data_IF_367242503034
#
_entry.id   IF_367242503034
#
_cell.length_a   1.000
_cell.length_b   1.000
_cell.length_c   1.000
_cell.angle_alpha   90.00
_cell.angle_beta   90.00
_cell.angle_gamma   90.00
#
_symmetry.space_group_name_H-M   'P 1'
#
loop_
_entity.id
_entity.type
_entity.pdbx_description
1 polymer ?
#
# COMPACT_ATOMS: atom_id res chain seq x y z
N UNK A 1 30.02 -33.67 60.48
CA UNK A 1 30.63 -33.46 59.37
C UNK A 1 30.37 -33.54 58.01
N UNK A 2 30.00 -32.57 57.18
CA UNK A 2 29.70 -32.67 55.75
C UNK A 2 29.50 -31.30 55.40
N UNK A 3 30.76 -30.93 54.87
CA UNK A 3 31.00 -29.24 53.74
C UNK A 3 30.69 -29.78 52.52
N UNK A 4 29.23 -29.36 51.61
CA UNK A 4 29.29 -29.35 49.88
C UNK A 4 28.36 -27.95 50.10
N UNK A 5 28.99 -26.83 49.59
CA UNK A 5 29.49 -26.20 48.50
C UNK A 5 28.27 -25.66 48.15
N UNK A 6 28.67 -24.04 48.08
CA UNK A 6 27.55 -23.11 47.65
C UNK A 6 28.00 -22.46 46.25
N UNK A 7 27.31 -23.78 45.08
CA UNK A 7 27.47 -23.77 44.12
C UNK A 7 26.34 -23.28 42.82
N UNK A 8 25.23 -23.67 43.79
CA UNK A 8 23.35 -23.63 42.70
C UNK A 8 23.05 -22.64 42.82
N UNK A 9 23.40 -21.28 43.14
CA UNK A 9 22.72 -20.30 42.91
C UNK A 9 23.23 -19.25 42.41
N UNK A 10 24.59 -19.76 41.47
CA UNK A 10 24.56 -18.91 39.83
C UNK A 10 24.60 -19.57 38.61
N UNK A 11 23.33 -20.15 39.15
CA UNK A 11 22.99 -20.84 37.24
C UNK A 11 21.41 -20.42 37.23
N UNK A 12 21.29 -19.23 38.14
CA UNK A 12 19.43 -19.00 38.42
C UNK A 12 19.39 -17.24 37.65
N UNK A 13 20.07 -17.10 37.15
CA UNK A 13 20.14 -15.58 36.53
C UNK A 13 21.25 -15.41 35.18
N UNK A 14 21.17 -16.97 34.50
CA UNK A 14 21.93 -16.10 32.90
C UNK A 14 20.42 -16.88 31.66
N UNK A 15 19.46 -16.91 32.50
CA UNK A 15 18.29 -17.03 31.35
C UNK A 15 17.92 -15.83 30.93
N UNK A 16 18.89 -15.30 30.01
CA UNK A 16 18.73 -14.23 28.96
C UNK A 16 17.66 -14.75 28.23
N UNK A 17 16.56 -14.06 28.02
CA UNK A 17 15.34 -14.42 26.71
C UNK A 17 16.28 -14.23 25.51
N UNK A 18 16.37 -15.78 24.92
CA UNK A 18 16.19 -15.35 23.69
C UNK A 18 14.61 -15.32 23.50
N UNK A 19 14.37 -14.04 23.36
CA UNK A 19 12.99 -13.75 22.46
C UNK A 19 13.02 -14.54 21.04
N UNK A 20 12.76 -15.91 20.63
CA UNK A 20 12.26 -16.28 19.35
C UNK A 20 11.76 -14.62 18.94
N UNK A 21 12.16 -13.96 18.23
CA UNK A 21 11.36 -13.03 16.92
C UNK A 21 10.06 -13.91 16.27
N UNK A 22 9.13 -14.19 16.68
CA UNK A 22 8.17 -14.88 16.00
C UNK A 22 8.45 -14.26 14.71
N UNK A 23 8.37 -15.37 13.66
CA UNK A 23 8.69 -15.22 12.04
C UNK A 23 7.24 -14.55 11.84
N UNK A 24 7.23 -13.00 11.11
CA UNK A 24 6.11 -12.62 10.43
C UNK A 24 6.03 -12.94 9.44
N UNK A 25 4.47 -13.32 9.28
CA UNK A 25 4.07 -13.40 8.30
C UNK A 25 3.68 -13.27 6.94
N UNK A 26 3.97 -14.36 5.88
CA UNK A 26 3.85 -13.46 4.63
C UNK A 26 3.02 -12.68 3.95
N UNK A 27 3.03 -11.58 2.89
CA UNK A 27 2.40 -10.93 2.18
C UNK A 27 1.51 -11.62 1.67
N UNK A 28 0.86 -12.43 1.26
CA UNK A 28 0.12 -13.08 1.45
C UNK A 28 -0.11 -14.64 1.15
N UNK A 29 -1.26 -15.60 1.10
CA UNK A 29 -1.42 -17.10 0.65
C UNK A 29 -0.19 -17.23 0.10
N UNK A 30 -0.22 -17.05 -1.48
CA UNK A 30 0.44 -17.46 -2.62
C UNK A 30 2.18 -17.80 -2.50
N UNK A 31 2.17 -18.93 -2.28
CA UNK A 31 3.71 -19.69 -2.99
C UNK A 31 4.53 -19.39 -4.10
N UNK A 32 3.64 -18.45 -5.17
CA UNK A 32 4.37 -18.07 -6.20
C UNK A 32 4.89 -16.90 -6.56
N UNK A 33 3.84 -15.87 -5.72
CA UNK A 33 3.65 -14.50 -6.19
C UNK A 33 3.90 -13.87 -4.51
N UNK A 34 4.05 -13.98 -3.61
CA UNK A 34 4.20 -13.30 -1.89
C UNK A 34 5.23 -14.09 -1.57
N UNK A 35 5.64 -15.62 -1.19
CA UNK A 35 6.68 -16.26 -0.79
C UNK A 35 6.93 -17.77 -1.32
N UNK A 36 7.67 -18.46 -0.65
CA UNK A 36 8.02 -19.38 -1.41
C UNK A 36 9.82 -19.83 -1.84
N UNK A 37 10.25 -21.15 -2.28
CA UNK A 37 11.11 -21.55 -3.48
C UNK A 37 10.90 -21.22 -4.12
N UNK A 38 9.94 -21.25 -4.78
CA UNK A 38 9.55 -20.62 -6.58
C UNK A 38 10.00 -19.15 -6.43
N UNK A 39 9.15 -18.55 -5.58
CA UNK A 39 9.85 -16.95 -6.06
C UNK A 39 10.94 -16.72 -5.85
N UNK A 40 11.26 -17.00 -4.52
CA UNK A 40 12.98 -17.06 -4.56
C UNK A 40 13.89 -17.39 -5.25
N UNK A 41 14.06 -18.32 -6.04
CA UNK A 41 15.33 -18.87 -7.22
C UNK A 41 14.94 -17.81 -8.02
N UNK A 42 13.39 -17.70 -8.79
CA UNK A 42 13.67 -17.06 -9.81
C UNK A 42 13.74 -15.46 -9.59
N UNK A 43 13.17 -14.91 -8.86
CA UNK A 43 14.06 -13.59 -8.44
C UNK A 43 15.42 -13.49 -8.33
N UNK A 44 15.99 -14.40 -7.21
CA UNK A 44 17.48 -14.25 -7.15
C UNK A 44 18.40 -14.29 -8.27
N UNK A 45 17.66 -15.52 -9.13
CA UNK A 45 18.66 -15.75 -10.59
C UNK A 45 18.53 -14.39 -11.09
N UNK A 46 17.63 -13.37 -10.86
CA UNK A 46 17.48 -12.41 -12.06
C UNK A 46 17.76 -12.34 -13.22
N UNK A 47 16.70 -13.27 -13.91
CA UNK A 47 15.64 -13.24 -14.99
C UNK A 47 15.84 -12.34 -15.98
N UNK A 48 15.09 -11.03 -15.04
CA UNK A 48 15.00 -9.32 -15.82
C UNK A 48 15.11 -8.54 -14.69
N UNK A 49 14.95 -7.57 -15.12
CA UNK A 49 16.13 -6.30 -14.66
C UNK A 49 14.99 -5.58 -13.34
N UNK A 50 13.81 -5.86 -13.82
CA UNK A 50 12.56 -5.47 -12.89
C UNK A 50 11.83 -6.75 -12.49
N UNK A 51 12.31 -6.65 -11.19
CA UNK A 51 11.74 -7.90 -10.18
C UNK A 51 9.90 -8.26 -10.27
N UNK A 52 9.63 -6.87 -11.08
CA UNK A 52 7.85 -6.70 -10.92
C UNK A 52 7.38 -7.20 -12.09
N UNK A 53 8.48 -7.58 -13.33
CA UNK A 53 8.25 -8.22 -14.30
C UNK A 53 7.61 -9.74 -14.15
N UNK A 54 8.25 -10.32 -12.94
CA UNK A 54 7.68 -11.62 -12.98
C UNK A 54 7.03 -12.44 -12.20
N UNK A 55 6.38 -11.28 -11.22
CA UNK A 55 5.09 -10.91 -9.88
C UNK A 55 4.00 -10.39 -10.69
N UNK A 56 4.28 -10.15 -12.20
CA UNK A 56 3.05 -9.77 -12.44
C UNK A 56 2.59 -10.66 -13.68
N UNK A 57 2.99 -11.76 -13.81
CA UNK A 57 3.12 -12.62 -15.10
C UNK A 57 1.90 -13.38 -14.59
N UNK A 58 0.93 -13.93 -15.22
CA UNK A 58 -0.42 -14.57 -14.31
C UNK A 58 0.26 -15.82 -15.08
N UNK A 59 0.03 -17.01 -14.59
CA UNK A 59 0.09 -18.88 -14.54
C UNK A 59 -0.49 -19.31 -15.69
N UNK A 60 -0.30 -20.11 -16.11
CA UNK A 60 -1.26 -20.68 -17.15
C UNK A 60 -2.63 -22.19 -17.27
N UNK A 61 -1.56 -22.79 -15.82
CA UNK A 61 -2.85 -23.91 -14.93
C UNK A 61 -2.81 -23.63 -14.04
N UNK A 62 -3.07 -24.12 -13.48
CA UNK A 62 -3.50 -24.19 -11.46
C UNK A 62 -2.18 -23.87 -11.04
N UNK A 63 -2.38 -23.13 -9.88
CA UNK A 63 -0.92 -23.19 -8.82
C UNK A 63 -0.27 -24.70 -8.02
N UNK A 64 -1.37 -25.53 -8.05
CA UNK A 64 -0.99 -26.60 -7.64
C UNK A 64 0.05 -27.23 -8.57
N UNK A 65 0.06 -27.27 -9.67
CA UNK A 65 0.20 -27.90 -11.32
C UNK A 65 1.99 -27.18 -11.25
N UNK A 66 1.73 -25.96 -11.34
CA UNK A 66 2.95 -25.07 -11.31
C UNK A 66 4.08 -25.67 -10.26
N UNK A 67 3.53 -25.70 -8.79
CA UNK A 67 4.19 -25.59 -8.16
C UNK A 67 5.01 -27.23 -7.77
N UNK A 68 4.31 -27.69 -8.12
CA UNK A 68 4.58 -29.53 -8.54
C UNK A 68 5.72 -30.01 -9.39
N UNK A 69 5.17 -28.71 -10.62
CA UNK A 69 6.02 -29.15 -11.35
C UNK A 69 7.54 -28.51 -11.25
N UNK A 70 7.67 -27.07 -10.53
CA UNK A 70 8.63 -26.76 -10.26
C UNK A 70 9.15 -27.29 -8.80
N UNK A 71 8.86 -28.48 -7.92
CA UNK A 71 9.28 -29.24 -6.76
C UNK A 71 10.06 -30.62 -7.57
N UNK A 72 9.48 -30.63 -8.73
CA UNK A 72 10.26 -32.13 -9.65
C UNK A 72 11.62 -31.45 -10.14
N UNK A 73 11.73 -29.47 -10.51
CA UNK A 73 12.75 -29.44 -10.89
C UNK A 73 13.62 -29.08 -10.28
N UNK A 74 13.08 -28.74 -8.91
CA UNK A 74 13.93 -28.08 -8.00
C UNK A 74 14.60 -29.60 -7.27
N UNK A 75 13.85 -31.02 -7.09
CA UNK A 75 14.83 -31.89 -6.76
C UNK A 75 15.61 -32.53 -8.16
N UNK A 76 15.48 -32.13 -9.37
CA UNK A 76 16.43 -32.77 -10.07
C UNK A 76 17.34 -32.24 -10.44
N UNK A 77 17.53 -30.99 -9.52
CA UNK A 77 18.69 -29.99 -9.73
C UNK A 77 19.49 -29.70 -8.43
N UNK A 78 19.24 -30.53 -6.98
CA UNK A 78 19.24 -30.66 -5.82
C UNK A 78 18.96 -29.21 -5.12
N UNK A 79 17.75 -28.34 -5.57
CA UNK A 79 17.27 -27.14 -4.80
C UNK A 79 18.78 -25.87 -5.66
N UNK A 80 19.37 -26.34 -6.59
CA UNK A 80 20.52 -25.23 -6.90
C UNK A 80 20.04 -25.18 -8.58
N UNK A 81 18.53 -24.55 -9.48
CA UNK A 81 18.31 -24.88 -10.46
C UNK A 81 19.03 -23.73 -11.18
N UNK A 82 20.13 -24.06 -12.41
CA UNK A 82 20.69 -23.27 -13.29
C UNK A 82 19.59 -22.17 -13.82
N UNK A 83 20.36 -20.68 -14.14
CA UNK A 83 19.30 -19.27 -14.72
C UNK A 83 18.70 -20.09 -16.00
N UNK A 84 19.21 -20.56 -16.91
CA UNK A 84 18.81 -21.27 -18.54
C UNK A 84 17.25 -22.19 -17.86
N UNK A 85 17.61 -22.95 -17.29
CA UNK A 85 16.12 -24.09 -16.82
C UNK A 85 15.49 -23.02 -16.00
N UNK A 86 15.62 -22.00 -15.21
CA UNK A 86 14.72 -21.43 -14.28
C UNK A 86 13.88 -20.62 -15.47
N UNK A 87 14.69 -20.32 -16.66
CA UNK A 87 14.18 -19.01 -17.38
C UNK A 87 13.23 -19.89 -18.64
N UNK A 88 13.20 -21.36 -19.12
CA UNK A 88 12.81 -22.35 -19.44
C UNK A 88 11.53 -22.66 -18.85
N UNK A 89 11.45 -22.91 -17.66
CA UNK A 89 10.07 -23.03 -16.65
C UNK A 89 9.83 -21.96 -16.84
N UNK A 90 9.69 -20.64 -16.61
CA UNK A 90 8.94 -19.47 -16.67
C UNK A 90 8.32 -19.66 -18.13
N UNK A 91 8.85 -19.63 -18.82
CA UNK A 91 8.55 -19.69 -20.41
C UNK A 91 7.29 -20.90 -20.69
N UNK A 92 7.42 -21.87 -19.71
CA UNK A 92 6.12 -23.21 -20.32
C UNK A 92 4.96 -22.74 -19.41
N UNK A 93 5.16 -21.99 -17.93
CA UNK A 93 4.09 -21.99 -17.08
C UNK A 93 3.62 -20.35 -17.15
N UNK A 94 4.13 -19.77 -16.97
CA UNK A 94 3.44 -18.21 -17.20
C UNK A 94 3.47 -17.76 -18.34
N UNK A 95 2.45 -16.27 -18.84
CA UNK A 95 2.19 -15.61 -19.81
C UNK A 95 2.98 -14.29 -19.47
N UNK A 96 3.10 -14.08 -20.58
CA UNK A 96 3.71 -12.41 -20.86
C UNK A 96 2.61 -11.55 -19.91
N UNK A 97 3.32 -10.68 -19.05
CA UNK A 97 2.83 -9.03 -18.50
C UNK A 97 1.85 -8.62 -19.32
N UNK A 98 0.74 -8.49 -18.74
CA UNK A 98 -0.35 -7.63 -19.15
C UNK A 98 -1.64 -7.89 -20.04
N UNK A 99 -0.86 -9.23 -20.30
CA UNK A 99 -2.24 -10.25 -20.60
C UNK A 99 -3.82 -10.08 -20.33
N UNK A 100 -3.58 -10.00 -19.35
CA UNK A 100 -4.71 -9.95 -17.92
C UNK A 100 -5.50 -8.27 -18.45
N UNK A 101 -5.61 -7.52 -19.01
CA UNK A 101 -5.82 -6.28 -18.99
C UNK A 101 -6.01 -6.18 -20.83
N UNK A 102 -7.38 -5.50 -21.48
CA UNK A 102 -7.75 -4.76 -21.92
C UNK A 102 -7.90 -3.39 -22.32
N UNK A 103 -7.20 -2.78 -23.89
CA UNK A 103 -7.51 -1.09 -23.78
C UNK A 103 -9.13 -1.06 -23.42
N UNK A 104 -9.18 0.04 -22.73
CA UNK A 104 -10.33 0.84 -22.44
C UNK A 104 -10.60 2.28 -22.98
N UNK A 105 -11.30 2.53 -23.85
CA UNK A 105 -11.92 4.04 -24.00
C UNK A 105 -13.08 4.38 -23.03
N UNK A 106 -12.58 5.53 -21.75
CA UNK A 106 -14.09 5.71 -20.99
C UNK A 106 -15.27 6.56 -21.92
N UNK A 107 -16.36 5.75 -21.40
CA UNK A 107 -17.62 6.24 -22.44
C UNK A 107 -17.84 7.47 -22.04
N UNK A 108 -17.58 8.14 -20.62
CA UNK A 108 -18.29 9.68 -20.72
C UNK A 108 -17.42 10.79 -21.37
N UNK A 109 -15.79 10.09 -21.35
CA UNK A 109 -14.88 11.18 -22.38
C UNK A 109 -15.07 11.62 -23.69
N UNK A 110 -14.87 13.19 -23.32
CA UNK A 110 -15.42 13.72 -24.54
C UNK A 110 -14.16 14.64 -25.52
N UNK A 111 -14.41 14.73 -26.70
CA UNK A 111 -13.62 15.53 -27.22
C UNK A 111 -13.27 17.17 -27.20
N UNK A 112 -13.84 17.49 -27.02
CA UNK A 112 -13.65 19.13 -26.37
C UNK A 112 -14.25 19.42 -24.45
N UNK A 113 -13.90 19.03 -23.80
CA UNK A 113 -14.56 19.05 -22.40
C UNK A 113 -14.61 20.78 -22.27
N UNK A 114 -15.47 21.42 -21.01
CA UNK A 114 -15.72 22.35 -21.06
C UNK A 114 -14.21 23.22 -20.42
N UNK A 115 -13.33 22.89 -19.66
CA UNK A 115 -12.27 23.22 -19.31
C UNK A 115 -11.40 23.94 -19.84
N UNK A 116 -11.44 22.89 -21.33
CA UNK A 116 -10.42 23.62 -22.14
C UNK A 116 -11.08 24.94 -22.54
N UNK A 117 -12.12 25.59 -22.59
CA UNK A 117 -12.82 26.56 -22.91
C UNK A 117 -11.88 27.85 -22.03
N UNK A 118 -11.94 27.26 -21.07
CA UNK A 118 -11.41 29.03 -19.78
C UNK A 118 -9.83 28.56 -20.01
N UNK A 119 -8.81 27.69 -20.54
CA UNK A 119 -7.82 28.22 -20.67
C UNK A 119 -7.83 29.09 -22.24
N UNK A 120 -7.22 30.50 -21.63
CA UNK A 120 -6.82 31.65 -22.95
C UNK A 120 -5.98 31.29 -23.92
N UNK A 121 -4.26 31.30 -22.91
CA UNK A 121 -3.09 30.96 -23.90
C UNK A 121 -3.57 29.46 -24.56
N UNK A 122 -3.40 29.54 -25.99
CA UNK A 122 -3.58 28.49 -27.05
C UNK A 122 -2.58 27.68 -26.97
N UNK A 123 -1.50 27.72 -26.13
CA UNK A 123 -0.36 26.67 -26.24
C UNK A 123 -0.30 25.84 -25.50
N UNK A 124 -0.94 26.43 -24.14
CA UNK A 124 -1.55 25.71 -22.74
C UNK A 124 -2.71 25.08 -22.94
N UNK A 125 -3.67 25.28 -23.71
CA UNK A 125 -5.08 24.96 -24.13
C UNK A 125 -4.50 23.74 -25.16
N UNK A 126 -3.55 23.97 -25.98
CA UNK A 126 -3.48 22.80 -27.21
C UNK A 126 -2.59 21.44 -25.98
N UNK A 127 -1.64 22.18 -25.23
CA UNK A 127 -1.28 21.13 -23.78
C UNK A 127 -1.98 20.75 -23.64
N UNK A 128 -2.86 21.14 -22.70
CA UNK A 128 -4.13 20.56 -21.94
C UNK A 128 -4.98 19.66 -22.85
N UNK A 129 -5.27 19.82 -23.92
CA UNK A 129 -5.72 19.11 -25.38
C UNK A 129 -5.00 17.68 -25.01
N UNK A 130 -3.25 17.72 -25.27
CA UNK A 130 -2.62 16.65 -25.34
C UNK A 130 -2.96 15.91 -23.83
N UNK A 131 -2.77 16.40 -22.85
CA UNK A 131 -3.49 15.58 -21.67
C UNK A 131 -4.39 14.75 -21.18
N UNK A 132 -5.99 15.46 -21.96
CA UNK A 132 -7.01 14.74 -21.99
C UNK A 132 -7.29 13.87 -22.47
N UNK A 133 -6.07 13.55 -23.90
CA UNK A 133 -5.93 12.55 -24.49
C UNK A 133 -5.64 11.00 -24.02
N UNK A 134 -4.54 11.65 -23.23
CA UNK A 134 -4.29 10.32 -23.01
C UNK A 134 -5.25 9.30 -21.54
N UNK A 135 -6.20 9.76 -21.48
CA UNK A 135 -6.94 9.14 -20.78
C UNK A 135 -7.50 7.92 -21.49
N UNK A 136 -7.81 7.76 -22.74
CA UNK A 136 -7.60 7.30 -23.64
C UNK A 136 -6.82 5.86 -23.64
N UNK A 137 -5.85 6.19 -23.72
CA UNK A 137 -4.46 5.29 -23.42
C UNK A 137 -4.22 4.48 -22.30
N UNK A 138 -4.57 5.44 -20.91
CA UNK A 138 -4.18 5.02 -19.87
C UNK A 138 -5.84 4.01 -19.19
N UNK A 139 -6.96 4.05 -19.74
CA UNK A 139 -8.04 3.30 -19.64
C UNK A 139 -7.71 2.21 -19.71
N UNK A 140 -8.51 0.99 -18.83
CA UNK A 140 -7.82 -0.37 -18.76
C UNK A 140 -9.08 -0.99 -18.12
N UNK A 141 -9.65 -2.35 -18.49
CA UNK A 141 -10.88 -2.91 -18.16
C UNK A 141 -9.88 -4.60 -17.93
N UNK A 142 -10.44 -5.05 -16.76
CA UNK A 142 -10.23 -6.52 -16.32
C UNK A 142 -10.75 -7.31 -17.20
N UNK A 143 -10.30 -8.44 -17.82
CA UNK A 143 -10.61 -9.69 -18.39
C UNK A 143 -11.53 -10.82 -17.67
N UNK A 144 -12.40 -11.20 -17.82
CA UNK A 144 -13.50 -11.45 -17.23
C UNK A 144 -12.57 -13.28 -16.32
N UNK A 145 -11.84 -14.00 -17.54
CA UNK A 145 -11.12 -15.04 -16.35
C UNK A 145 -10.65 -14.42 -15.39
N UNK A 146 -9.87 -13.70 -15.14
CA UNK A 146 -9.75 -13.32 -13.90
C UNK A 146 -10.32 -13.58 -12.59
N UNK A 147 -11.51 -13.53 -13.04
CA UNK A 147 -12.84 -13.87 -11.65
C UNK A 147 -12.75 -14.90 -12.03
N UNK A 148 -13.08 -15.98 -13.03
CA UNK A 148 -13.27 -17.14 -12.85
C UNK A 148 -12.07 -17.78 -12.31
N UNK A 149 -10.71 -17.75 -12.46
CA UNK A 149 -9.69 -18.29 -11.48
C UNK A 149 -8.25 -17.49 -11.08
N UNK A 150 -9.06 -16.67 -10.14
CA UNK A 150 -8.03 -15.74 -9.36
C UNK A 150 -6.91 -16.08 -8.81
N UNK A 151 -6.75 -17.03 -8.91
CA UNK A 151 -5.53 -18.04 -8.11
C UNK A 151 -4.66 -17.58 -8.83
N UNK A 152 -4.64 -18.15 -10.35
CA UNK A 152 -3.56 -18.13 -11.65
C UNK A 152 -3.28 -16.77 -12.16
N UNK A 153 -3.69 -15.47 -11.05
CA UNK A 153 -3.13 -14.15 -11.14
C UNK A 153 -2.38 -13.16 -9.91
N UNK A 154 -1.24 -12.47 -9.72
CA UNK A 154 -1.33 -11.51 -8.89
C UNK A 154 -2.11 -10.53 -8.69
N UNK A 155 -2.96 -10.10 -10.10
CA UNK A 155 -4.12 -8.81 -10.64
C UNK A 155 -5.32 -9.17 -9.34
N UNK A 156 -5.56 -8.15 -8.87
CA UNK A 156 -6.95 -8.09 -7.82
C UNK A 156 -8.04 -8.13 -8.95
N UNK A 157 -9.04 -9.06 -9.40
CA UNK A 157 -9.99 -8.49 -9.59
C UNK A 157 -10.68 -7.35 -9.81
N UNK A 158 -11.14 -6.64 -10.44
CA UNK A 158 -12.22 -5.26 -10.01
C UNK A 158 -13.40 -4.92 -11.25
N UNK A 159 -14.43 -4.81 -10.98
CA UNK A 159 -15.39 -5.14 -12.52
C UNK A 159 -15.55 -4.19 -12.97
N UNK A 160 -15.31 -2.61 -12.71
CA UNK A 160 -15.48 -1.53 -13.17
C UNK A 160 -13.84 -1.36 -13.77
N UNK A 161 -13.77 -0.64 -14.94
CA UNK A 161 -12.48 0.14 -15.52
C UNK A 161 -12.09 0.72 -15.02
N UNK A 162 -11.02 1.36 -14.95
CA UNK A 162 -9.58 2.31 -14.00
C UNK A 162 -8.53 2.59 -15.38
N UNK A 163 -8.26 3.69 -14.55
CA UNK A 163 -7.34 4.53 -15.07
C UNK A 163 -6.01 3.65 -14.34
N UNK A 164 -4.77 3.80 -15.27
CA UNK A 164 -3.28 2.94 -14.62
C UNK A 164 -2.52 4.54 -14.73
N UNK A 165 -1.78 4.69 -13.52
CA UNK A 165 -0.75 5.90 -13.74
C UNK A 165 0.21 5.87 -14.75
N UNK A 166 0.34 4.38 -15.64
CA UNK A 166 0.94 4.25 -16.84
C UNK A 166 2.75 3.63 -16.96
N UNK A 167 3.56 3.17 -17.52
CA UNK A 167 4.47 2.51 -17.93
C UNK A 167 4.85 1.11 -17.38
N UNK A 168 5.22 0.86 -16.51
CA UNK A 168 5.35 -0.29 -15.81
C UNK A 168 4.26 -0.59 -14.42
N UNK A 169 3.34 0.60 -14.44
CA UNK A 169 2.55 0.54 -13.33
C UNK A 169 0.74 0.00 -14.08
N UNK A 170 0.70 -1.28 -13.95
CA UNK A 170 -0.83 -1.71 -14.87
C UNK A 170 -1.54 -1.87 -14.12
N UNK A 171 -1.31 -1.69 -12.92
CA UNK A 171 -2.45 -1.75 -11.89
C UNK A 171 -3.19 -0.49 -11.48
N UNK A 172 -4.24 -0.57 -10.78
CA UNK A 172 -4.66 0.86 -10.13
C UNK A 172 -3.52 1.17 -8.80
N UNK A 173 -3.22 2.18 -8.74
CA UNK A 173 -3.17 1.99 -7.24
C UNK A 173 -3.82 3.66 -6.13
N UNK A 174 -4.08 3.08 -4.90
CA UNK A 174 -4.50 4.14 -4.55
C UNK A 174 -4.43 5.48 -4.29
N UNK A 175 -3.61 5.86 -3.73
CA UNK A 175 -3.51 7.88 -3.90
C UNK A 175 -3.12 8.37 -5.07
N UNK A 176 -2.34 7.60 -5.52
CA UNK A 176 -2.45 8.01 -7.45
C UNK A 176 -3.71 8.52 -8.23
N UNK A 177 -4.70 7.71 -7.57
CA UNK A 177 -6.04 7.53 -8.39
C UNK A 177 -7.02 8.68 -8.04
N UNK A 178 -6.50 9.41 -6.57
CA UNK A 178 -7.24 10.40 -6.05
C UNK A 178 -6.96 11.98 -7.05
N UNK A 179 -5.33 11.98 -7.22
CA UNK A 179 -5.59 13.00 -8.72
C UNK A 179 -5.78 12.90 -9.61
N UNK A 180 -5.65 11.17 -10.16
CA UNK A 180 -6.72 11.37 -11.21
C UNK A 180 -8.10 11.37 -11.65
N UNK A 181 -8.72 11.12 -10.52
CA UNK A 181 -10.16 11.52 -10.43
C UNK A 181 -10.31 12.77 -10.55
N UNK A 182 -9.80 13.66 -9.44
CA UNK A 182 -9.49 15.40 -9.91
C UNK A 182 -9.31 15.66 -11.52
N UNK A 183 -8.48 15.25 -12.27
CA UNK A 183 -8.30 15.06 -13.59
C UNK A 183 -9.22 14.66 -14.67
N UNK A 184 -9.91 13.77 -13.89
CA UNK A 184 -11.35 12.44 -14.77
C UNK A 184 -12.46 13.98 -14.35
N UNK A 185 -12.58 14.25 -13.39
CA UNK A 185 -13.89 15.31 -13.06
C UNK A 185 -13.96 16.39 -14.08
N UNK A 186 -12.69 17.30 -13.98
CA UNK A 186 -12.74 18.05 -14.76
C UNK A 186 -12.52 17.92 -15.95
N UNK A 187 -12.26 16.35 -16.73
CA UNK A 187 -12.93 16.28 -18.22
C UNK A 187 -14.07 15.65 -18.49
N UNK A 188 -15.14 16.03 -17.22
CA UNK A 188 -16.51 15.63 -17.56
C UNK A 188 -16.50 14.35 -17.21
N UNK A 189 -16.10 13.62 -16.49
CA UNK A 189 -15.85 11.82 -16.95
C UNK A 189 -16.26 11.63 -15.61
N UNK A 190 -17.52 11.69 -14.71
CA UNK A 190 -17.80 11.68 -13.17
C UNK A 190 -18.11 9.87 -13.33
N UNK A 191 -19.28 9.45 -14.28
CA UNK A 191 -19.18 7.99 -14.36
C UNK A 191 -18.09 7.01 -14.39
N UNK A 192 -16.97 7.47 -14.86
CA UNK A 192 -15.63 6.73 -15.01
C UNK A 192 -15.32 6.91 -13.69
N UNK A 193 -15.22 8.32 -12.61
CA UNK A 193 -14.97 8.10 -11.87
C UNK A 193 -15.89 7.28 -10.45
N UNK A 194 -17.20 7.12 -10.39
CA UNK A 194 -17.74 6.37 -10.03
C UNK A 194 -17.71 5.41 -10.50
N UNK A 195 -17.59 4.55 -10.90
CA UNK A 195 -16.95 2.63 -11.23
C UNK A 195 -15.70 2.73 -10.45
N UNK A 196 -14.22 3.61 -10.55
CA UNK A 196 -13.16 3.27 -10.12
C UNK A 196 -13.25 3.69 -8.51
N UNK A 197 -14.55 4.03 -7.74
CA UNK A 197 -14.85 4.75 -6.56
C UNK A 197 -15.58 3.60 -6.15
N UNK A 198 -16.14 2.73 -6.89
CA UNK A 198 -16.64 1.17 -6.31
C UNK A 198 -16.01 0.35 -6.44
N UNK A 199 -14.79 0.14 -7.38
CA UNK A 199 -14.08 -0.73 -7.15
C UNK A 199 -12.97 -0.50 -6.32
N UNK A 200 -12.52 0.84 -5.14
CA UNK A 200 -12.22 0.86 -4.05
C UNK A 200 -12.84 0.37 -2.56
N UNK A 201 -14.34 0.34 -2.90
CA UNK A 201 -15.34 0.18 -2.01
C UNK A 201 -15.22 -1.21 -1.80
N UNK A 202 -15.48 -1.78 -2.92
CA UNK A 202 -15.28 -3.37 -2.84
C UNK A 202 -13.81 -3.89 -2.10
N UNK A 203 -12.65 -3.03 -2.71
CA UNK A 203 -11.77 -3.85 -1.46
C UNK A 203 -11.67 -3.21 -0.34
N UNK A 204 -12.24 -2.50 0.22
CA UNK A 204 -12.46 -2.36 1.49
C UNK A 204 -13.51 -3.59 2.20
N UNK A 205 -14.69 -3.56 1.67
CA UNK A 205 -15.54 -4.61 1.74
C UNK A 205 -14.81 -5.87 1.93
N UNK A 206 -13.97 -6.42 0.81
CA UNK A 206 -13.43 -7.56 0.59
C UNK A 206 -12.21 -7.25 1.86
N UNK A 207 -11.14 -6.18 1.93
CA UNK A 207 -9.85 -7.03 2.98
C UNK A 207 -9.70 -5.98 4.11
N UNK A 208 -10.87 -5.35 4.15
CA UNK A 208 -11.16 -4.13 5.60
C UNK A 208 -10.14 -3.24 5.35
N UNK A 209 -9.25 -2.74 4.10
CA UNK A 209 -8.72 -1.49 3.86
C UNK A 209 -8.61 -1.34 2.01
N UNK A 210 -8.10 -0.10 1.00
CA UNK A 210 -7.38 -0.65 0.44
C UNK A 210 -5.88 -0.66 0.18
N UNK A 211 -5.81 -2.03 -0.15
CA UNK A 211 -4.48 -2.24 -0.44
C UNK A 211 -3.05 -1.40 -1.34
N UNK A 212 -2.09 -1.16 -1.75
CA UNK A 212 -1.59 -0.37 -2.24
C UNK A 212 -1.85 0.22 -3.80
N UNK A 213 -1.88 -0.94 -4.17
CA UNK A 213 -2.24 -1.13 -5.70
C UNK A 213 -3.16 -2.57 -5.87
N UNK A 214 -3.68 -2.80 -7.07
CA UNK A 214 -4.31 -4.05 -7.26
C UNK A 214 -3.81 -5.37 -7.60
N UNK A 215 -2.56 -5.90 -6.76
CA UNK A 215 -2.00 -7.01 -6.77
C UNK A 215 -2.11 -7.53 -5.65
N UNK A 216 -1.91 -9.10 -5.61
CA UNK A 216 -1.95 -10.13 -4.21
C UNK A 216 -1.02 -9.73 -3.29
N UNK A 217 0.10 -9.12 -3.59
CA UNK A 217 1.27 -8.92 -2.76
C UNK A 217 1.51 -7.64 -2.39
N UNK A 218 0.47 -6.64 -2.75
CA UNK A 218 0.16 -5.81 -1.95
C UNK A 218 -1.03 -5.39 -0.80
N UNK A 219 -1.59 -6.47 -0.79
CA UNK A 219 -2.87 -7.24 0.46
C UNK A 219 -2.43 -6.54 1.73
N UNK A 220 -1.18 -6.19 1.84
CA UNK A 220 -0.83 -6.44 3.40
C UNK A 220 -0.69 -4.44 3.89
N UNK A 221 -0.58 -4.07 2.78
CA UNK A 221 0.28 -2.70 3.13
C UNK A 221 -0.73 -1.75 2.52
N UNK A 222 -1.44 -0.45 2.61
CA UNK A 222 -1.71 0.35 2.04
C UNK A 222 -1.20 1.25 1.16
N UNK A 223 -2.06 2.60 1.13
CA UNK A 223 -1.08 4.03 0.10
C UNK A 223 -2.06 4.68 1.44
N UNK A 224 -1.44 6.24 1.44
CA UNK A 224 -1.77 7.44 2.21
C UNK A 224 -3.34 7.42 2.19
N UNK A 225 -4.32 7.13 2.82
CA UNK A 225 -5.77 7.18 2.50
C UNK A 225 -6.80 8.58 2.48
N UNK A 226 -6.99 8.17 1.04
CA UNK A 226 -7.67 9.41 0.07
C UNK A 226 -8.99 8.95 -0.21
N UNK A 227 -9.51 7.85 0.41
CA UNK A 227 -11.35 7.50 -0.08
C UNK A 227 -11.89 8.25 0.51
N UNK A 228 -12.17 8.69 1.81
CA UNK A 228 -12.79 9.69 2.04
C UNK A 228 -12.64 11.42 1.05
N UNK A 229 -11.55 11.51 0.59
CA UNK A 229 -11.64 12.55 -0.04
C UNK A 229 -12.10 12.51 -1.92
N UNK A 230 -11.84 11.27 -1.73
CA UNK A 230 -12.53 10.75 -3.50
C UNK A 230 -13.39 10.82 -3.17
N UNK A 231 -14.30 10.07 -2.08
CA UNK A 231 -15.82 10.04 -2.15
C UNK A 231 -16.51 11.90 -2.22
N UNK A 232 -15.95 12.75 -0.98
CA UNK A 232 -15.49 13.93 -1.01
C UNK A 232 -16.08 15.04 -2.61
N UNK A 233 -15.03 14.71 -3.41
CA UNK A 233 -14.54 15.18 -4.35
C UNK A 233 -15.72 14.37 -5.49
N UNK A 234 -15.79 13.51 -5.43
CA UNK A 234 -17.34 13.35 -6.48
C UNK A 234 -18.43 13.88 -5.83
N UNK A 235 -18.77 13.51 -4.67
CA UNK A 235 -19.98 13.72 -4.21
C UNK A 235 -20.62 15.52 -4.37
N UNK A 236 -19.43 16.38 -4.09
CA UNK A 236 -19.04 17.72 -4.45
C UNK A 236 -19.53 18.35 -5.94
N UNK A 237 -18.71 17.25 -6.63
CA UNK A 237 -19.08 17.45 -8.17
C UNK A 237 -20.20 17.17 -8.78
N UNK A 238 -20.93 15.63 -8.40
CA UNK A 238 -22.37 15.14 -8.88
C UNK A 238 -23.44 15.26 -8.49
N UNK A 239 -23.25 15.59 -7.01
CA UNK A 239 -24.28 15.89 -5.75
C UNK A 239 -25.04 14.59 -5.62
N UNK A 240 -24.10 13.43 -6.39
CA UNK A 240 -24.70 12.10 -5.80
C UNK A 240 -25.05 11.62 -4.55
N UNK A 241 -25.86 12.34 -3.88
CA UNK A 241 -26.13 11.74 -2.14
C UNK A 241 -26.58 10.36 -2.05
N UNK A 242 -26.95 10.12 -2.65
CA UNK A 242 -27.91 8.75 -2.47
C UNK A 242 -26.26 7.32 -2.65
N UNK A 243 -25.38 7.46 -3.86
CA UNK A 243 -24.27 7.14 -3.91
C UNK A 243 -23.26 7.17 -2.40
N UNK A 244 -23.37 8.07 -2.12
CA UNK A 244 -22.62 8.40 -0.62
C UNK A 244 -23.57 7.98 0.63
N UNK A 245 -24.84 7.85 0.48
CA UNK A 245 -25.60 6.96 1.82
C UNK A 245 -25.64 5.63 1.95
N UNK A 246 -25.43 4.90 0.63
CA UNK A 246 -25.20 3.99 0.44
C UNK A 246 -23.75 3.07 0.50
N UNK A 247 -22.83 3.98 0.44
CA UNK A 247 -21.29 3.93 0.46
C UNK A 247 -20.79 4.07 1.83
N UNK A 248 -21.59 4.95 2.59
CA UNK A 248 -20.75 5.92 3.62
C UNK A 248 -20.11 4.92 5.04
N UNK A 249 -20.41 3.63 4.92
CA UNK A 249 -20.55 3.01 6.04
C UNK A 249 -19.44 1.95 5.69
N UNK A 250 -18.59 1.88 4.19
CA UNK A 250 -17.68 1.19 4.06
C UNK A 250 -16.45 2.15 3.99
N UNK A 251 -16.54 3.29 4.02
CA UNK A 251 -15.81 4.82 3.75
C UNK A 251 -15.74 4.67 5.22
N UNK A 252 -16.21 4.87 6.48
CA UNK A 252 -16.26 4.81 7.49
C UNK A 252 -15.16 3.33 8.05
N UNK A 253 -15.80 2.26 7.50
CA UNK A 253 -14.79 0.65 7.79
C UNK A 253 -13.04 1.42 7.31
N UNK A 254 -12.85 2.03 6.24
CA UNK A 254 -11.39 2.02 6.12
C UNK A 254 -10.67 2.83 6.99
N UNK A 255 -11.29 4.05 8.01
CA UNK A 255 -10.34 5.00 8.45
C UNK A 255 -10.76 3.73 10.17
N UNK A 256 -11.76 3.33 9.87
CA UNK A 256 -11.46 1.96 11.07
C UNK A 256 -10.29 1.08 11.35
N UNK A 257 -9.78 0.85 10.11
CA UNK A 257 -8.43 -0.02 9.56
C UNK A 257 -7.08 1.14 10.43
N UNK A 258 -7.48 2.49 9.68
CA UNK A 258 -6.03 3.23 10.43
C UNK A 258 -5.91 3.46 11.80
N UNK A 259 -7.52 3.34 12.35
CA UNK A 259 -7.71 3.14 13.99
C UNK A 259 -6.98 2.55 14.61
N UNK A 260 -7.52 1.17 14.14
CA UNK A 260 -7.15 0.01 14.46
C UNK A 260 -5.60 -0.51 14.69
N UNK A 261 -5.21 -0.59 13.38
CA UNK A 261 -3.80 -1.25 13.21
C UNK A 261 -2.68 -0.49 12.66
N UNK A 262 -2.93 1.04 12.90
CA UNK A 262 -1.92 2.12 12.41
C UNK A 262 -1.21 3.42 13.61
N UNK A 263 -2.19 3.51 14.90
CA UNK A 263 -2.41 3.81 15.97
C UNK A 263 -1.26 3.97 16.94
N UNK A 264 -0.83 4.68 17.35
CA UNK A 264 0.31 4.77 18.33
C UNK A 264 0.15 6.04 19.47
N UNK A 265 0.66 5.83 20.15
CA UNK A 265 0.35 7.02 21.92
C UNK A 265 1.83 7.52 21.76
N UNK A 266 1.52 8.84 21.29
CA UNK A 266 3.25 9.73 21.55
C UNK A 266 3.15 10.47 22.79
N UNK A 267 4.35 10.49 23.09
CA UNK A 267 4.54 11.88 24.99
C UNK A 267 5.06 13.07 24.17
N UNK A 268 4.42 14.07 24.28
CA UNK A 268 4.84 15.28 24.09
C UNK A 268 4.29 16.78 24.68
N UNK A 269 5.71 17.25 24.84
CA UNK A 269 4.93 18.64 26.37
C UNK A 269 4.22 18.23 27.32
N UNK A 270 4.44 16.90 28.21
CA UNK A 270 4.12 16.55 29.22
C UNK A 270 2.46 15.87 28.62
N UNK A 271 2.21 15.87 27.59
CA UNK A 271 0.85 15.56 26.94
C UNK A 271 0.59 13.81 26.27
N UNK A 272 -0.23 13.57 26.13
CA UNK A 272 -0.02 12.09 25.40
C UNK A 272 -1.12 12.30 24.56
N UNK A 273 -0.95 11.92 23.33
CA UNK A 273 -1.46 12.27 21.85
C UNK A 273 -1.65 10.45 21.19
N UNK A 274 -2.73 10.74 20.65
CA UNK A 274 -2.66 9.08 19.70
C UNK A 274 -2.62 9.79 17.96
N UNK A 275 -1.84 8.98 17.50
CA UNK A 275 -1.11 9.67 16.23
C UNK A 275 -0.88 8.24 15.47
N UNK A 276 -1.21 8.14 13.77
CA UNK A 276 -0.56 7.45 13.70
C UNK A 276 0.14 7.15 12.65
N UNK A 277 0.85 6.04 12.33
CA UNK A 277 2.25 5.83 11.45
C UNK A 277 1.80 4.75 10.16
N UNK A 278 3.08 4.39 9.42
CA UNK A 278 2.50 3.91 8.49
C UNK A 278 3.45 2.59 9.29
N UNK A 279 2.82 1.29 9.05
CA UNK A 279 3.39 -0.28 9.64
C UNK A 279 3.14 -1.19 9.27
N UNK A 280 4.21 -1.91 8.48
CA UNK A 280 3.73 -3.27 7.79
C UNK A 280 4.26 -4.60 8.32
N UNK A 281 3.79 -5.26 9.26
CA UNK A 281 4.65 -6.18 10.05
C UNK A 281 4.66 -7.97 9.45
N UNK A 282 4.47 -7.11 7.86
CA UNK A 282 4.94 -9.02 7.13
C UNK A 282 6.44 -9.03 6.85
N UNK A 283 6.45 -10.44 6.24
CA UNK A 283 8.06 -10.76 6.91
C UNK A 283 8.60 -10.73 5.25
N UNK A 284 10.02 -11.53 4.95
CA UNK A 284 10.62 -11.34 3.81
C UNK A 284 10.54 -10.02 2.54
N UNK A 285 11.70 -10.10 1.83
CA UNK A 285 12.03 -9.35 0.80
C UNK A 285 10.21 -8.87 0.11
N UNK A 286 10.12 -7.83 -0.54
CA UNK A 286 8.61 -6.84 -1.51
C UNK A 286 8.93 -8.11 -2.66
N UNK A 287 7.70 -8.63 -2.83
CA UNK A 287 7.79 -9.05 -4.25
C UNK A 287 8.50 -8.95 -5.36
N UNK A 288 7.78 -7.78 -5.64
CA UNK A 288 7.82 -6.72 -6.51
C UNK A 288 9.15 -6.10 -6.24
N UNK A 289 10.50 -5.97 -5.33
CA UNK A 289 11.82 -5.75 -5.72
C UNK A 289 12.52 -6.51 -4.62
N UNK A 290 11.92 -8.23 -4.62
CA UNK A 290 12.67 -9.05 -3.82
C UNK A 290 14.10 -9.47 -3.85
N UNK A 291 15.19 -9.30 -5.16
CA UNK A 291 16.58 -9.79 -5.15
C UNK A 291 17.24 -8.02 -4.46
N UNK A 292 16.16 -6.60 -5.04
CA UNK A 292 16.90 -5.72 -4.17
C UNK A 292 16.70 -5.48 -2.43
N UNK A 293 15.59 -6.00 -2.21
CA UNK A 293 15.72 -5.95 -0.76
C UNK A 293 16.19 -6.98 -0.06
N UNK A 294 16.56 -8.37 -0.77
CA UNK A 294 17.23 -9.20 -0.13
C UNK A 294 18.69 -8.77 -0.36
N UNK A 295 19.13 -8.64 -1.35
CA UNK A 295 20.64 -8.02 -1.09
C UNK A 295 20.67 -6.94 -0.18
N UNK A 296 19.87 -6.11 -0.49
CA UNK A 296 20.29 -4.96 0.58
C UNK A 296 20.31 -5.44 2.28
N UNK A 297 19.41 -6.41 2.65
CA UNK A 297 19.39 -7.40 3.70
C UNK A 297 20.82 -8.10 3.82
N UNK A 298 21.81 -8.47 3.06
CA UNK A 298 22.46 -8.74 3.23
C UNK A 298 23.66 -7.85 3.59
N UNK A 299 23.59 -6.82 3.62
CA UNK A 299 24.37 -4.97 4.39
C UNK A 299 24.35 -5.37 5.97
N UNK A 300 23.20 -5.88 6.52
CA UNK A 300 22.83 -5.80 7.60
C UNK A 300 22.94 -7.29 8.77
N UNK A 301 23.08 -7.52 9.79
CA UNK A 301 23.27 -8.92 10.60
C UNK A 301 21.85 -9.64 10.34
N UNK A 302 21.78 -10.97 10.33
CA UNK A 302 21.09 -11.64 10.30
C UNK A 302 19.75 -11.27 11.24
N UNK A 303 20.03 -11.00 12.14
CA UNK A 303 18.65 -10.83 13.15
C UNK A 303 18.02 -9.32 12.63
N UNK A 304 18.44 -8.35 12.20
CA UNK A 304 17.89 -7.49 11.56
C UNK A 304 17.60 -7.12 10.12
N UNK A 305 17.39 -8.44 9.61
CA UNK A 305 16.85 -8.87 8.19
C UNK A 305 14.89 -8.29 8.24
N UNK A 306 14.54 -8.95 8.81
CA UNK A 306 13.03 -8.78 9.34
C UNK A 306 12.72 -7.65 9.45
N UNK A 307 13.39 -6.73 10.67
CA UNK A 307 12.81 -5.57 10.64
C UNK A 307 13.18 -4.49 9.29
N UNK A 308 14.52 -4.93 8.96
CA UNK A 308 14.89 -4.17 7.76
C UNK A 308 13.20 -3.97 6.55
N UNK A 309 13.26 -5.33 6.02
CA UNK A 309 11.82 -5.69 5.24
C UNK A 309 10.49 -5.20 5.80
N UNK A 310 10.43 -5.19 7.29
CA UNK A 310 9.21 -4.07 7.76
C UNK A 310 9.41 -2.79 7.51
N UNK A 311 10.70 -2.33 7.72
CA UNK A 311 10.35 -0.47 7.38
C UNK A 311 10.69 -0.64 5.93
N UNK A 312 11.33 -1.26 4.78
CA UNK A 312 11.32 -1.13 3.60
C UNK A 312 9.38 -0.80 2.63
N UNK A 313 8.63 -2.19 3.55
CA UNK A 313 7.28 -2.22 3.12
C UNK A 313 6.33 -1.10 4.00
N UNK A 314 6.73 -0.27 4.88
CA UNK A 314 6.35 0.86 5.80
C UNK A 314 6.51 2.09 4.95
N UNK A 315 7.80 2.26 3.86
CA UNK A 315 7.91 2.94 3.05
C UNK A 315 7.59 2.92 1.75
N UNK A 316 7.15 1.60 1.57
CA UNK A 316 5.96 1.18 0.29
C UNK A 316 4.42 1.81 0.66
N UNK A 317 4.07 1.86 2.06
CA UNK A 317 2.90 2.02 2.50
C UNK A 317 2.60 3.79 2.84
N UNK A 318 3.52 4.62 3.13
CA UNK A 318 3.78 6.04 2.86
C UNK A 318 3.68 6.13 1.04
N UNK A 319 4.19 5.94 0.45
CA UNK A 319 4.51 6.55 -1.07
C UNK A 319 5.34 7.22 -1.53
N UNK A 320 6.47 7.31 -0.88
CA UNK A 320 7.78 7.95 -0.54
C UNK A 320 8.62 6.44 -0.32
N UNK A 321 8.46 6.00 -1.52
CA UNK A 321 9.85 4.62 -1.54
C UNK A 321 10.70 4.92 -2.48
N UNK A 322 11.55 5.45 -1.98
CA UNK A 322 12.72 5.94 -0.68
C UNK A 322 12.99 7.40 -0.94
N UNK A 323 12.98 7.70 0.62
CA UNK A 323 13.37 9.36 0.79
C UNK A 323 14.05 9.38 1.85
N UNK A 324 14.97 10.31 1.91
CA UNK A 324 16.18 10.56 3.22
C UNK A 324 14.84 11.40 4.32
N UNK A 325 14.03 11.16 3.99
CA UNK A 325 12.94 11.22 5.07
C UNK A 325 13.04 10.52 6.14
N UNK A 326 12.91 9.10 6.10
CA UNK A 326 12.82 8.36 6.79
C UNK A 326 14.25 7.46 7.21
N UNK A 327 15.23 8.15 7.05
CA UNK A 327 16.78 7.83 7.15
C UNK A 327 17.27 8.25 8.40
N UNK A 328 17.12 7.61 9.59
CA UNK A 328 17.74 7.54 11.49
C UNK A 328 18.74 7.77 10.64
N UNK A 329 19.90 8.69 11.40
CA UNK A 329 21.42 8.28 11.68
C UNK A 329 21.91 7.29 12.19
N UNK A 330 23.12 7.29 11.96
CA UNK A 330 23.49 6.21 12.43
C UNK A 330 25.12 5.94 11.39
N UNK A 331 25.89 4.29 11.60
CA UNK A 331 27.45 4.60 10.66
C UNK A 331 27.30 5.31 9.43
N UNK A 332 25.94 4.44 8.77
CA UNK A 332 26.06 4.98 6.91
C UNK A 332 24.23 5.77 6.97
N UNK A 333 24.28 7.10 7.77
CA UNK A 333 23.29 7.43 7.77
C UNK A 333 21.79 7.77 6.34
N UNK A 334 23.17 7.64 5.03
CA UNK A 334 22.78 7.63 3.57
C UNK A 334 22.37 6.34 3.43
N UNK A 335 22.47 5.52 3.66
CA UNK A 335 22.37 4.17 3.38
C UNK A 335 20.50 3.67 3.45
N UNK A 336 20.08 3.11 2.43
CA UNK A 336 18.87 2.84 2.62
C UNK A 336 18.54 1.77 3.72
N UNK A 337 19.57 0.91 4.11
CA UNK A 337 19.69 0.04 5.83
C UNK A 337 19.45 1.10 7.23
N UNK A 338 19.18 2.25 7.32
CA UNK A 338 18.70 2.77 7.95
C UNK A 338 17.90 3.20 7.74
N UNK A 339 16.73 2.50 7.12
CA UNK A 339 15.34 3.27 7.03
C UNK A 339 14.27 2.77 8.46
N UNK A 340 13.34 3.69 9.06
CA UNK A 340 13.23 3.64 10.10
C UNK A 340 11.78 4.22 9.91
N UNK A 341 10.54 3.79 8.83
CA UNK A 341 9.50 4.75 8.08
C UNK A 341 8.78 3.92 9.64
N UNK A 342 8.60 3.23 10.11
CA UNK A 342 8.12 2.75 11.12
C UNK A 342 7.27 3.25 12.57
N UNK A 343 8.73 3.80 12.75
CA UNK A 343 9.63 4.69 13.80
C UNK A 343 8.80 6.34 13.87
N UNK A 344 8.43 6.58 12.73
CA UNK A 344 7.88 7.68 12.91
C UNK A 344 6.51 8.28 12.47
N UNK A 345 6.36 9.35 12.92
CA UNK A 345 5.03 9.81 13.02
C UNK A 345 4.38 10.79 11.55
N UNK A 346 4.22 10.23 10.60
CA UNK A 346 4.40 11.12 9.67
C UNK A 346 3.07 12.16 9.71
N UNK A 347 3.23 13.58 9.01
CA UNK A 347 2.51 14.56 9.27
C UNK A 347 1.32 14.50 8.39
N UNK A 348 2.10 14.21 6.98
CA UNK A 348 0.78 13.84 5.77
C UNK A 348 -0.04 12.53 6.51
N UNK A 349 0.03 11.51 6.56
CA UNK A 349 -0.81 10.87 7.09
C UNK A 349 -1.88 11.27 7.94
N UNK A 350 -1.13 11.98 9.31
CA UNK A 350 -2.08 12.13 10.33
C UNK A 350 -2.49 13.15 9.54
N UNK A 351 -2.02 14.37 8.82
CA UNK A 351 -2.99 15.40 8.12
C UNK A 351 -4.56 14.74 7.03
N UNK A 352 -4.12 13.58 6.71
CA UNK A 352 -5.04 13.36 5.61
C UNK A 352 -6.03 12.12 6.25
N UNK A 353 -5.29 11.92 7.34
CA UNK A 353 -6.72 10.92 8.41
C UNK A 353 -7.74 12.07 8.96
N UNK A 354 -7.26 13.49 9.71
CA UNK A 354 -7.94 14.65 9.90
C UNK A 354 -8.47 15.42 9.15
N UNK A 355 -8.47 15.47 7.88
CA UNK A 355 -8.84 15.46 6.53
C UNK A 355 -10.49 14.79 6.58
N UNK A 356 -10.12 13.20 6.50
CA UNK A 356 -11.16 12.50 6.22
C UNK A 356 -11.78 12.15 7.41
N UNK A 357 -11.81 12.56 8.92
CA UNK A 357 -12.40 12.40 9.74
C UNK A 357 -13.68 13.89 9.98
N UNK A 358 -13.15 14.72 9.40
CA UNK A 358 -13.72 16.46 8.96
C UNK A 358 -14.48 15.89 7.89
N UNK A 359 -14.38 15.49 7.09
CA UNK A 359 -15.11 15.34 5.97
C UNK A 359 -16.47 13.76 6.52
N UNK A 360 -16.28 12.97 7.08
CA UNK A 360 -16.76 12.02 7.50
C UNK A 360 -18.03 12.46 8.47
N UNK A 361 -17.18 13.89 9.31
CA UNK A 361 -19.13 14.71 9.68
C UNK A 361 -19.71 15.51 9.32
N UNK A 362 -19.06 15.91 8.23
CA UNK A 362 -19.71 16.67 7.47
C UNK A 362 -20.97 15.81 6.48
N UNK A 363 -19.97 14.30 5.90
CA UNK A 363 -21.47 13.43 5.53
C UNK A 363 -22.14 12.68 6.47
N UNK A 364 -22.13 12.70 7.87
CA UNK A 364 -23.19 12.38 8.37
C UNK A 364 -24.04 13.26 8.51
N UNK A 365 -23.67 14.78 8.50
CA UNK A 365 -24.73 15.97 9.02
C UNK A 365 -25.28 15.99 7.82
N UNK A 366 -24.63 15.49 6.39
CA UNK A 366 -25.66 16.39 5.29
C UNK A 366 -26.67 15.04 5.17
N UNK A 367 -26.34 13.50 5.51
CA UNK A 367 -27.44 12.52 5.58
C UNK A 367 -28.18 12.55 6.60
N UNK A 368 -27.80 13.42 7.62
CA UNK A 368 -29.25 13.58 8.62
C UNK A 368 -30.21 14.51 8.42
N UNK A 369 -30.08 15.30 7.35
CA UNK A 369 -30.74 15.87 6.78
C UNK A 369 -31.96 15.03 6.14
N UNK A 370 -31.90 13.74 5.56
CA UNK A 370 -31.93 13.05 4.51
C UNK A 370 -33.43 11.81 5.31
N UNK A 371 -34.61 11.65 4.46
CA UNK A 371 -35.39 10.47 5.50
C UNK A 371 -34.10 9.15 5.51
N UNK A 372 -34.04 8.63 6.42
CA UNK A 372 -32.42 7.46 6.88
C UNK A 372 -33.38 6.10 6.49
N UNK A 373 -33.16 5.33 5.90
CA UNK A 373 -33.04 3.69 6.13
C UNK A 373 -32.50 3.32 7.39
N UNK A 374 -32.83 3.08 8.87
CA UNK A 374 -31.80 2.56 9.62
C UNK A 374 -30.93 2.82 10.62
N UNK A 375 -30.57 2.52 11.82
CA UNK A 375 -29.78 2.52 12.50
C UNK A 375 -28.12 3.25 12.29
N UNK A 376 -27.72 4.13 11.85
CA UNK A 376 -26.17 4.91 11.63
C UNK A 376 -25.57 5.06 12.94
N UNK A 377 -24.41 4.70 13.53
CA UNK A 377 -23.95 5.10 14.39
C UNK A 377 -23.29 6.32 13.85
N UNK A 378 -23.91 7.43 15.18
CA UNK A 378 -23.13 8.31 14.94
C UNK A 378 -21.96 8.78 15.28
N UNK A 379 -21.06 9.34 13.62
CA UNK A 379 -19.45 9.34 13.62
C UNK A 379 -19.16 10.98 14.67
N UNK A 380 -19.05 10.99 16.00
CA UNK A 380 -18.60 12.59 15.86
C UNK A 380 -17.22 12.80 16.00
N UNK A 381 -16.91 13.18 15.01
CA UNK A 381 -15.73 13.93 14.96
C UNK A 381 -14.88 13.92 16.20
N UNK A 382 -13.78 13.40 16.44
CA UNK A 382 -12.88 13.83 17.24
C UNK A 382 -12.16 14.88 17.12
N UNK A 383 -12.72 16.62 17.75
CA UNK A 383 -12.16 17.38 17.27
C UNK A 383 -10.47 18.05 17.95
N UNK A 384 -9.99 16.55 18.41
CA UNK A 384 -8.68 16.55 19.04
C UNK A 384 -7.73 16.50 18.04
N UNK A 385 -7.41 15.52 16.87
CA UNK A 385 -6.67 15.24 15.54
C UNK A 385 -5.80 16.58 15.44
N UNK A 386 -6.66 17.45 15.34
CA UNK A 386 -5.71 18.80 14.24
C UNK A 386 -5.04 19.62 15.42
N UNK A 387 -5.55 19.75 16.38
CA UNK A 387 -4.73 20.78 17.66
C UNK A 387 -3.81 19.57 17.76
N UNK A 388 -4.20 18.37 18.38
CA UNK A 388 -2.88 17.46 18.46
C UNK A 388 -1.87 16.70 17.39
N UNK A 389 -2.07 17.23 16.36
CA UNK A 389 -1.22 17.41 15.02
C UNK A 389 0.05 18.54 15.31
N UNK A 390 -0.35 19.67 15.56
CA UNK A 390 0.28 21.16 15.54
C UNK A 390 1.12 20.60 17.15
N UNK A 391 0.02 20.89 18.17
CA UNK A 391 1.39 20.69 19.48
C UNK A 391 2.19 19.19 19.48
N UNK A 392 1.76 17.97 18.84
CA UNK A 392 2.87 17.31 18.99
C UNK A 392 3.40 17.27 17.81
N UNK A 393 4.04 17.79 16.48
CA UNK A 393 5.08 17.85 15.59
C UNK A 393 5.09 19.28 15.27
N UNK A 394 4.96 19.81 16.22
CA UNK A 394 5.67 21.34 16.19
C UNK A 394 6.84 21.52 17.01
N UNK A 395 8.53 22.04 16.76
CA UNK A 395 9.02 21.98 18.16
C UNK A 395 8.72 23.61 18.12
N UNK A 396 8.95 24.34 19.74
CA UNK A 396 8.29 25.57 19.84
C UNK A 396 8.83 26.80 19.42
N UNK A 397 10.04 26.74 17.91
CA UNK A 397 10.59 27.39 17.11
C UNK A 397 11.08 27.49 15.70
N UNK A 398 10.25 26.37 15.35
CA UNK A 398 9.94 26.44 13.86
C UNK A 398 9.28 25.91 13.50
N UNK A 399 8.97 26.97 11.96
CA UNK A 399 7.24 27.13 11.23
C UNK A 399 7.11 25.67 11.11
N UNK A 400 7.83 24.58 10.52
CA UNK A 400 7.66 23.62 9.91
C UNK A 400 6.99 22.20 10.74
N UNK A 401 6.39 21.14 10.19
CA UNK A 401 5.83 20.25 11.41
C UNK A 401 6.78 19.26 10.67
N UNK A 402 7.27 18.58 11.61
CA UNK A 402 8.34 17.50 11.36
C UNK A 402 7.64 16.31 11.70
N UNK A 403 8.40 14.92 11.47
CA UNK A 403 7.51 13.77 12.07
C UNK A 403 8.36 13.45 12.83
N UNK A 404 7.76 12.71 13.77
CA UNK A 404 7.94 12.72 15.33
C UNK A 404 8.60 11.09 15.18
N UNK A 405 9.81 10.76 16.31
CA UNK A 405 10.26 9.79 16.36
C UNK A 405 9.72 9.47 17.47
N UNK A 406 9.36 7.97 17.44
CA UNK A 406 8.49 7.59 18.48
C UNK A 406 9.63 6.45 19.87
N UNK A 407 10.36 6.64 19.08
CA UNK A 407 11.31 5.76 20.11
C UNK A 407 12.35 6.77 21.33
N UNK A 408 11.85 6.67 22.30
CA UNK A 408 12.64 7.24 23.52
C UNK A 408 13.49 6.32 24.25
N UNK A 409 14.89 6.38 23.33
CA UNK A 409 16.23 6.28 23.94
C UNK A 409 17.01 7.61 23.54
N UNK A 410 17.72 8.46 24.78
CA UNK A 410 18.39 9.37 24.35
C UNK A 410 19.44 8.78 23.81
N UNK A 411 19.90 9.03 22.74
CA UNK A 411 20.93 8.95 22.27
C UNK A 411 21.87 10.10 22.25
N UNK A 412 22.36 10.50 23.26
CA UNK A 412 23.49 11.17 23.53
C UNK A 412 24.35 11.25 22.70
N UNK A 413 24.89 12.30 22.11
CA UNK A 413 25.52 12.52 21.04
C UNK A 413 26.90 12.78 21.10
#
# INVERSE_FOLDING_TARGET
>A
MLKVSWELHLLLLLGLGLRSQEALPPPCESQIYCHGELLHQIQMAKLYQDDKQFVDMSIATSPDEVLQSFSELAVAYNHSIPRGQLQEFVQRHFQPVGQELEPWVPEDWKDSPQFLQKISDAKLRAWAEQLHQIWKRLGKKMKPEILSYPERFSLIYSEHPFIVPGGRFVEFYYWDSYWVMEGLLLSEMASTVKGMLQNFLDLVETYGHIPNGGRVYYLQRSQPPLLTLMMDLYVTHTKDVSFLQENIGTVASELDFWTVNRTITVNSGGRSYNLNRYYVPYGGPRPESYSKDADLANTVPEGDREALWTELKAGAESGWDFSSRWLVGGPNPDSLSSIRTSKMVPVDLNAFLCQAEGLMSNFYSRLGDYPMKGDCPVWAPQPVQAFTLVEALTEENDLVVHPYLHTAAPFVL
#
